data_IF_946113862672
#
_entry.id   IF_946113862672
#
_cell.length_a   1.000
_cell.length_b   1.000
_cell.length_c   1.000
_cell.angle_alpha   90.00
_cell.angle_beta   90.00
_cell.angle_gamma   90.00
#
_symmetry.space_group_name_H-M   'P 1'
#
loop_
_entity.id
_entity.type
_entity.pdbx_description
1 polymer ?
#
# COMPACT_ATOMS: atom_id res chain seq x y z
N UNK A 1 -21.37 -20.37 -13.85
CA UNK A 1 -22.94 -19.81 -12.76
C UNK A 1 -22.55 -18.37 -12.71
N UNK A 2 -23.89 -17.88 -12.73
CA UNK A 2 -24.51 -16.63 -12.80
C UNK A 2 -24.08 -16.43 -11.36
N UNK A 3 -23.81 -15.06 -10.93
CA UNK A 3 -23.45 -14.51 -9.33
C UNK A 3 -24.87 -13.60 -9.19
N UNK A 4 -25.25 -14.45 -8.45
CA UNK A 4 -26.99 -14.30 -7.72
C UNK A 4 -26.73 -12.29 -7.51
N UNK A 5 -28.07 -12.21 -7.85
CA UNK A 5 -28.17 -10.69 -7.94
C UNK A 5 -27.76 -10.05 -6.36
N UNK A 6 -28.12 -10.74 -5.22
CA UNK A 6 -27.76 -10.23 -3.75
C UNK A 6 -26.58 -10.28 -3.50
N UNK A 7 -25.58 -11.29 -3.95
CA UNK A 7 -24.32 -11.03 -3.77
C UNK A 7 -23.60 -10.37 -4.32
N UNK A 8 -23.94 -9.82 -6.08
CA UNK A 8 -23.19 -8.80 -6.55
C UNK A 8 -23.51 -7.38 -5.83
N UNK A 9 -25.00 -7.39 -5.09
CA UNK A 9 -25.02 -5.81 -4.34
C UNK A 9 -24.29 -6.10 -3.15
N UNK A 10 -24.15 -7.03 -1.93
CA UNK A 10 -23.28 -6.88 -1.07
C UNK A 10 -21.63 -6.91 -1.89
N UNK A 11 -21.14 -7.11 -2.98
CA UNK A 11 -19.73 -6.64 -3.60
C UNK A 11 -19.98 -5.31 -3.67
N UNK A 12 -20.84 -5.08 -3.91
CA UNK A 12 -20.87 -3.34 -4.24
C UNK A 12 -20.79 -2.28 -3.12
N UNK A 13 -21.72 -2.98 -2.24
CA UNK A 13 -21.19 -2.58 -0.81
C UNK A 13 -20.11 -2.01 -0.14
N UNK A 14 -19.11 -3.47 -0.48
CA UNK A 14 -18.13 -3.66 0.74
C UNK A 14 -17.20 -2.80 -0.23
N UNK A 15 -17.43 -2.68 -1.59
CA UNK A 15 -16.63 -2.19 -2.41
C UNK A 15 -16.60 -0.53 -2.34
N UNK A 16 -17.76 0.13 -2.01
CA UNK A 16 -18.23 1.39 -2.00
C UNK A 16 -17.24 1.84 -0.33
N UNK A 17 -17.43 0.61 0.87
CA UNK A 17 -16.45 0.64 1.98
C UNK A 17 -15.41 0.57 1.77
N UNK A 18 -14.58 0.17 0.83
CA UNK A 18 -13.03 -0.04 0.67
C UNK A 18 -13.01 1.17 0.42
N UNK A 19 -13.94 1.87 -0.75
CA UNK A 19 -13.38 3.25 -0.90
C UNK A 19 -13.63 4.35 0.11
N UNK A 20 -14.12 4.19 0.60
CA UNK A 20 -14.14 5.28 1.77
C UNK A 20 -13.37 5.15 2.62
N UNK A 21 -12.51 3.72 3.03
CA UNK A 21 -11.61 3.74 3.76
C UNK A 21 -10.60 4.04 3.15
N UNK A 22 -10.23 3.73 1.81
CA UNK A 22 -8.84 4.55 0.79
C UNK A 22 -8.68 5.73 0.91
N UNK A 23 -9.77 6.66 1.17
CA UNK A 23 -10.27 8.10 1.15
C UNK A 23 -9.53 8.50 2.60
N UNK A 24 -9.78 8.05 3.51
CA UNK A 24 -9.49 7.94 4.83
C UNK A 24 -10.40 7.82 6.26
N UNK A 25 -11.86 7.87 5.56
CA UNK A 25 -12.67 7.75 6.29
C UNK A 25 -13.17 6.61 7.16
N UNK A 26 -13.82 6.55 8.08
CA UNK A 26 -14.34 5.59 8.91
C UNK A 26 -15.84 4.75 8.46
N UNK A 27 -15.95 3.83 7.47
CA UNK A 27 -17.01 3.28 6.85
C UNK A 27 -17.67 2.07 7.89
N UNK A 28 -18.72 2.58 7.87
CA UNK A 28 -19.73 1.14 8.72
C UNK A 28 -20.85 0.37 7.96
N UNK A 29 -20.74 -0.67 7.86
CA UNK A 29 -22.15 -1.17 7.41
C UNK A 29 -22.55 -2.18 8.11
N UNK A 30 -23.00 -1.84 9.15
CA UNK A 30 -24.25 -1.86 9.56
C UNK A 30 -24.09 -3.31 10.42
N UNK A 31 -25.60 -3.54 10.36
CA UNK A 31 -25.61 -5.42 11.13
C UNK A 31 -25.20 -6.61 10.27
N UNK A 32 -24.85 -6.54 8.85
CA UNK A 32 -24.62 -7.40 8.57
C UNK A 32 -22.92 -7.85 8.64
N UNK A 33 -23.01 -9.00 9.46
CA UNK A 33 -21.69 -9.43 10.42
C UNK A 33 -21.05 -10.10 9.56
N UNK A 34 -20.88 -10.44 8.47
CA UNK A 34 -20.10 -11.28 7.50
C UNK A 34 -19.33 -9.99 6.55
N UNK A 35 -20.36 -8.99 5.83
CA UNK A 35 -19.41 -7.80 5.19
C UNK A 35 -18.97 -6.83 6.20
N UNK A 36 -19.06 -6.91 7.81
CA UNK A 36 -18.33 -6.26 8.50
C UNK A 36 -16.95 -6.93 8.86
N UNK A 37 -16.78 -8.10 9.04
CA UNK A 37 -15.65 -8.95 9.10
C UNK A 37 -14.61 -8.89 8.03
N UNK A 38 -15.20 -8.57 6.71
CA UNK A 38 -14.76 -8.56 5.90
C UNK A 38 -13.70 -6.97 5.54
N UNK A 39 -14.84 -6.26 5.79
CA UNK A 39 -14.39 -5.00 6.42
C UNK A 39 -13.01 -4.30 7.43
N UNK A 40 -13.51 -5.13 8.11
CA UNK A 40 -11.90 -5.58 8.93
C UNK A 40 -10.94 -6.00 8.64
N UNK A 41 -11.27 -7.09 7.75
CA UNK A 41 -10.14 -7.78 7.01
C UNK A 41 -9.09 -6.40 5.83
N UNK A 42 -10.11 -5.85 5.64
CA UNK A 42 -9.76 -4.49 5.01
C UNK A 42 -8.83 -3.42 5.79
N UNK A 43 -9.76 -2.87 7.05
CA UNK A 43 -8.86 -1.98 7.62
C UNK A 43 -7.62 -2.77 8.14
N UNK A 44 -7.43 -3.33 8.65
CA UNK A 44 -5.72 -4.15 8.75
C UNK A 44 -5.27 -4.05 7.81
N UNK A 45 -5.46 -4.45 6.74
CA UNK A 45 -4.52 -4.73 5.45
C UNK A 45 -4.16 -2.56 5.10
N UNK A 46 -5.24 -2.03 5.07
CA UNK A 46 -4.94 -0.94 4.98
C UNK A 46 -3.75 -0.14 6.04
N UNK A 47 -3.99 -0.46 6.99
CA UNK A 47 -2.74 0.20 8.21
C UNK A 47 -1.41 -0.85 8.18
N UNK A 48 -1.56 -1.54 7.56
CA UNK A 48 -0.47 -2.51 7.29
C UNK A 48 0.05 -1.97 6.40
N UNK A 49 -0.55 -1.73 5.13
CA UNK A 49 -0.06 -0.88 4.06
C UNK A 49 0.55 0.22 4.09
N UNK A 50 0.17 1.25 4.89
CA UNK A 50 0.52 2.61 5.51
C UNK A 50 1.59 2.72 6.59
N UNK A 51 1.84 1.99 7.29
CA UNK A 51 3.14 1.22 7.80
C UNK A 51 4.07 0.76 7.01
N UNK A 52 4.09 -0.24 6.42
CA UNK A 52 4.96 -0.51 5.18
C UNK A 52 5.54 0.44 4.39
N UNK A 53 4.94 1.24 3.45
CA UNK A 53 5.05 3.00 3.18
C UNK A 53 5.97 3.27 3.77
N UNK A 54 5.65 3.35 5.25
CA UNK A 54 6.29 4.28 6.14
C UNK A 54 7.72 4.11 6.10
N UNK A 55 8.10 2.47 6.30
CA UNK A 55 8.95 1.79 6.99
C UNK A 55 9.90 2.24 5.55
N UNK A 56 8.85 1.63 4.61
CA UNK A 56 10.28 1.84 2.96
C UNK A 56 10.61 3.25 2.50
N UNK A 57 9.69 4.05 3.01
CA UNK A 57 10.23 5.80 2.78
C UNK A 57 11.23 5.73 3.92
N UNK A 58 11.58 5.25 4.62
CA UNK A 58 12.69 5.78 5.67
C UNK A 58 14.03 4.79 5.15
N UNK A 59 13.67 3.50 4.41
CA UNK A 59 14.80 2.97 4.00
C UNK A 59 15.11 3.14 2.32
N UNK A 60 14.28 3.43 2.05
CA UNK A 60 14.65 4.23 0.38
C UNK A 60 15.96 4.56 0.56
N UNK A 61 16.83 5.90 1.32
CA UNK A 61 17.91 6.41 0.96
C UNK A 61 18.78 5.39 1.03
N UNK A 62 19.13 4.20 2.17
CA UNK A 62 19.84 3.76 1.99
C UNK A 62 19.92 2.42 1.22
N UNK A 63 18.68 2.41 0.94
CA UNK A 63 19.17 1.21 -0.43
C UNK A 63 19.22 1.83 -1.83
N UNK A 64 18.62 3.26 -2.06
CA UNK A 64 19.92 3.60 -2.97
C UNK A 64 21.23 3.73 -2.89
N UNK A 65 21.35 4.16 -1.93
CA UNK A 65 23.22 4.27 -1.43
C UNK A 65 23.92 2.81 -1.69
N UNK A 66 23.22 2.01 -1.26
CA UNK A 66 23.97 0.54 -1.64
C UNK A 66 23.78 0.11 -3.32
N UNK A 67 22.56 0.82 -4.20
CA UNK A 67 22.95 0.44 -5.48
C UNK A 67 23.78 0.74 -6.18
N UNK A 68 23.61 2.83 -5.42
CA UNK A 68 24.40 3.90 -6.27
C UNK A 68 26.05 3.34 -6.37
N UNK A 69 26.39 2.61 -4.59
CA UNK A 69 27.57 1.80 -4.07
C UNK A 69 28.21 1.23 -5.36
N UNK A 70 26.97 -0.37 -5.55
CA UNK A 70 27.20 -0.92 -6.31
C UNK A 70 27.63 -0.75 -7.60
N UNK A 71 26.49 0.35 -8.32
CA UNK A 71 26.89 0.73 -9.63
C UNK A 71 28.07 1.94 -9.41
N UNK A 72 28.83 2.27 -8.93
CA UNK A 72 30.62 2.80 -8.27
C UNK A 72 29.73 4.42 -8.82
N UNK A 73 28.11 4.89 -8.82
CA UNK A 73 27.99 6.09 -9.04
C UNK A 73 28.42 7.27 -8.07
N UNK A 74 28.91 7.23 -7.10
CA UNK A 74 29.51 8.25 -5.85
C UNK A 74 31.12 8.16 -6.02
N UNK A 75 31.67 7.63 -6.83
CA UNK A 75 32.98 7.08 -7.59
C UNK A 75 33.09 8.81 -8.58
N UNK A 76 32.94 9.90 -7.90
CA UNK A 76 33.35 11.24 -9.02
C UNK A 76 34.79 11.23 -9.10
N UNK A 77 35.08 11.41 -10.34
CA UNK A 77 36.12 11.74 -11.37
C UNK A 77 36.92 12.39 -10.75
N UNK A 78 37.85 12.23 -10.80
CA UNK A 78 38.87 13.04 -10.89
C UNK A 78 39.81 13.43 -12.01
N UNK A 79 40.55 14.44 -12.29
CA UNK A 79 41.03 14.29 -13.78
C UNK A 79 42.26 13.87 -13.64
N UNK A 80 42.51 13.30 -14.74
CA UNK A 80 44.08 12.58 -14.71
C UNK A 80 45.38 13.85 -14.75
N UNK A 81 45.08 14.42 -13.55
CA UNK A 81 45.82 15.81 -13.81
C UNK A 81 47.40 15.08 -13.93
N UNK A 82 47.94 15.87 -14.73
CA UNK A 82 49.16 15.32 -15.59
C UNK A 82 50.65 14.95 -14.45
N UNK A 83 51.47 14.40 -14.56
CA UNK A 83 53.26 14.60 -14.99
C UNK A 83 53.25 13.56 -15.90
#
# INVERSE_FOLDING_TARGET
MAVPREETARARLLDEAIGQLLRGEEPSLGEDDELSDLLEVARLRYRLSRYLRHVAAARQQAVWGQVRFRLGLDAGSGPAGGF
#
